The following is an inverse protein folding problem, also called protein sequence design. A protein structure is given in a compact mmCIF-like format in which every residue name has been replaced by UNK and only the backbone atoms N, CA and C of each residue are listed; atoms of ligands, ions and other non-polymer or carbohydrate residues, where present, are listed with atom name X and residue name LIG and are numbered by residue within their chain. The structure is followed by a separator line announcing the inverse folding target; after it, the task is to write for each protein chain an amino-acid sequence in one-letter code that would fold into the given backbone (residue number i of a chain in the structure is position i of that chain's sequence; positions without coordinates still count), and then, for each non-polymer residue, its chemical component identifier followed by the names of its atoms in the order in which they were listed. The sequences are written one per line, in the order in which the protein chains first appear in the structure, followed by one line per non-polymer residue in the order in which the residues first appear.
data_IF_922744635144
#
_entry.id   IF_922744635144
#
_cell.length_a   1.000
_cell.length_b   1.000
_cell.length_c   1.000
_cell.angle_alpha   90.00
_cell.angle_beta   90.00
_cell.angle_gamma   90.00
#
_symmetry.space_group_name_H-M   'P 1'
#
loop_
_entity.id
_entity.type
_entity.pdbx_description
1 polymer ?
#
# COMPACT_ATOMS: atom_id res chain seq x y z
N UNK A 1 -19.03 26.53 -2.64
CA UNK A 1 -18.87 25.26 -2.63
C UNK A 1 -17.72 24.55 -1.81
N UNK A 2 -17.90 24.02 -1.20
CA UNK A 2 -16.67 23.39 0.09
C UNK A 2 -16.30 22.34 -0.66
N UNK A 3 -14.76 22.13 -1.52
CA UNK A 3 -13.77 21.19 -1.78
C UNK A 3 -14.35 20.52 -0.67
N UNK A 4 -14.71 19.23 -0.58
CA UNK A 4 -14.33 17.92 0.12
C UNK A 4 -12.86 17.25 0.04
N UNK A 5 -12.06 17.88 0.36
CA UNK A 5 -10.31 17.66 0.26
C UNK A 5 -10.65 16.33 1.05
N UNK A 6 -11.52 15.44 0.26
CA UNK A 6 -10.86 13.48 1.06
C UNK A 6 -9.37 13.28 0.96
N UNK A 7 -9.06 13.88 2.16
CA UNK A 7 -8.15 13.10 2.66
C UNK A 7 -7.73 11.57 2.80
N UNK A 8 -7.72 11.16 1.69
CA UNK A 8 -7.19 9.43 1.67
C UNK A 8 -6.26 8.91 1.81
N UNK A 9 -6.61 9.00 3.58
CA UNK A 9 -5.33 8.43 4.09
C UNK A 9 -5.14 6.78 3.94
N UNK A 10 -4.94 6.13 2.84
CA UNK A 10 -4.49 5.20 3.08
C UNK A 10 -3.08 4.61 2.66
N UNK A 11 -3.02 3.96 3.93
CA UNK A 11 -1.43 3.49 3.92
C UNK A 11 -1.32 2.28 3.36
N UNK A 12 -0.30 2.29 2.43
CA UNK A 12 0.31 1.46 1.37
C UNK A 12 2.08 1.26 1.73
N UNK A 13 2.12 -0.11 1.06
CA UNK A 13 3.25 -0.32 1.77
C UNK A 13 3.73 -1.40 0.09
N UNK A 14 5.25 -0.75 -0.20
CA UNK A 14 6.00 -1.64 -1.30
C UNK A 14 6.34 -2.82 -1.22
N UNK A 15 5.85 -3.80 -1.96
CA UNK A 15 6.61 -5.47 -1.95
C UNK A 15 7.87 -5.67 -1.98
N UNK A 16 8.82 -6.80 -2.05
CA UNK A 16 10.24 -6.94 -2.46
C UNK A 16 9.94 -7.23 -3.97
N UNK A 17 8.47 -7.70 -4.09
CA UNK A 17 8.59 -8.52 -5.45
C UNK A 17 7.47 -7.11 -6.61
N UNK A 18 7.52 -6.27 -6.25
CA UNK A 18 7.22 -4.72 -6.76
C UNK A 18 5.21 -4.62 -6.45
N UNK A 19 5.26 -5.35 -5.53
CA UNK A 19 3.34 -5.58 -5.97
C UNK A 19 3.16 -4.19 -4.66
N UNK A 20 1.81 -3.78 -4.32
CA UNK A 20 1.47 -3.31 -3.24
C UNK A 20 0.37 -3.42 -2.39
N UNK A 21 0.95 -3.55 -0.93
CA UNK A 21 0.02 -4.72 0.37
C UNK A 21 -0.48 -3.17 0.91
N UNK A 22 -2.03 -3.20 0.96
CA UNK A 22 -3.16 -2.15 0.90
C UNK A 22 -3.05 -2.63 3.02
N UNK A 23 -3.08 -1.23 3.64
CA UNK A 23 -3.55 -1.48 5.04
C UNK A 23 -5.02 -1.18 5.47
N UNK A 24 -5.62 0.36 5.44
CA UNK A 24 -6.78 0.79 6.05
C UNK A 24 -7.34 1.67 4.73
N UNK A 25 -8.72 2.00 5.42
CA UNK A 25 -9.78 2.71 4.82
C UNK A 25 -10.77 2.50 3.66
N UNK A 26 -12.00 3.13 3.62
CA UNK A 26 -12.46 2.52 2.55
C UNK A 26 -12.13 2.79 1.41
N UNK A 27 -11.68 2.15 0.85
CA UNK A 27 -11.36 2.70 -0.81
C UNK A 27 -12.62 3.14 -1.29
N UNK A 28 -12.38 4.12 -1.75
CA UNK A 28 -13.62 4.86 -3.10
C UNK A 28 -12.75 4.14 -4.63
N UNK A 29 -13.32 3.44 -4.61
CA UNK A 29 -12.64 2.44 -5.76
C UNK A 29 -12.78 2.85 -7.16
N UNK A 30 -13.72 4.25 -7.53
CA UNK A 30 -13.62 5.15 -8.66
C UNK A 30 -12.41 5.91 -8.58
N UNK A 31 -12.00 6.39 -7.60
CA UNK A 31 -10.62 7.20 -7.05
C UNK A 31 -9.44 6.91 -7.15
N UNK A 32 -9.39 5.24 -7.25
CA UNK A 32 -7.67 4.94 -7.28
C UNK A 32 -6.85 5.51 -7.64
N UNK A 33 -5.33 5.89 -7.67
CA UNK A 33 -4.51 6.12 -8.76
C UNK A 33 -4.74 4.93 -9.70
N UNK A 34 -4.27 4.75 -11.29
CA UNK A 34 -4.04 3.81 -12.11
C UNK A 34 -3.62 3.20 -11.58
N UNK A 35 -2.06 3.56 -11.50
CA UNK A 35 -0.41 3.08 -10.79
C UNK A 35 -0.86 2.21 -9.04
N UNK A 36 -1.53 2.98 -9.01
CA UNK A 36 -1.81 1.70 -7.05
C UNK A 36 -2.84 0.26 -7.99
N UNK A 37 -3.79 0.62 -8.51
CA UNK A 37 -4.73 -0.45 -9.22
C UNK A 37 -3.57 -1.43 -9.49
N UNK A 38 -3.02 -0.91 -10.54
CA UNK A 38 -2.31 -1.76 -11.70
C UNK A 38 -1.15 -3.20 -10.52
N UNK A 39 -0.67 -2.48 -9.43
CA UNK A 39 0.22 -3.15 -8.57
C UNK A 39 -0.51 -3.81 -7.08
N UNK A 40 -1.76 -3.74 -6.94
CA UNK A 40 -2.08 -4.35 -5.72
C UNK A 40 -2.15 -5.97 -6.00
N UNK A 41 -1.49 -6.40 -4.72
CA UNK A 41 -1.21 -7.96 -4.56
C UNK A 41 -2.43 -8.48 -4.64
N UNK A 42 -3.50 -7.74 -4.41
CA UNK A 42 -5.19 -8.23 -4.37
C UNK A 42 -6.00 -7.61 -5.15
N UNK A 43 -6.21 -7.32 -6.67
CA UNK A 43 -7.00 -6.24 -7.04
C UNK A 43 -8.60 -6.84 -7.27
N UNK A 44 -8.59 -8.08 -6.81
CA UNK A 44 -9.90 -8.34 -6.77
C UNK A 44 -10.54 -8.80 -5.68
N UNK A 45 -9.91 -8.49 -4.64
CA UNK A 45 -10.31 -8.90 -3.28
C UNK A 45 -9.98 -7.37 -2.31
N UNK A 46 -10.31 -6.50 -2.96
CA UNK A 46 -10.09 -5.06 -2.29
C UNK A 46 -11.49 -5.18 -0.89
N UNK A 47 -11.16 -5.61 -0.11
CA UNK A 47 -11.81 -5.42 0.93
C UNK A 47 -11.46 -4.34 2.04
N UNK A 48 -12.17 -3.56 3.18
CA UNK A 48 -12.08 -2.78 4.04
C UNK A 48 -11.61 -3.42 5.08
N UNK A 49 -10.64 -2.77 5.35
CA UNK A 49 -9.55 -3.91 6.72
C UNK A 49 -10.08 -2.19 7.69
N UNK A 50 -10.35 -3.06 9.29
CA UNK A 50 -9.72 -2.38 10.14
C UNK A 50 -8.48 -2.49 10.86
N UNK A 51 -8.24 -1.78 12.11
CA UNK A 51 -6.77 -1.20 11.77
C UNK A 51 -6.01 -3.15 13.03
N UNK A 52 -7.07 -3.66 13.69
CA UNK A 52 -6.56 -5.05 14.05
C UNK A 52 -5.83 -5.82 12.38
N UNK A 53 -6.79 -6.01 11.61
CA UNK A 53 -6.97 -6.77 10.53
C UNK A 53 -5.49 -5.77 9.56
N UNK A 54 -5.49 -4.60 9.60
CA UNK A 54 -4.88 -4.30 8.63
C UNK A 54 -2.97 -4.84 9.12
N UNK A 55 -2.54 -4.51 10.95
CA UNK A 55 -1.92 -4.46 11.68
C UNK A 55 -1.13 -6.32 11.73
N UNK A 56 -2.55 -7.48 11.20
CA UNK A 56 -2.13 -8.24 10.78
C UNK A 56 -1.73 -9.02 9.60
N UNK A 57 -2.20 -8.51 8.86
CA UNK A 57 -1.79 -8.59 7.33
C UNK A 57 0.04 -7.86 7.45
N UNK A 58 0.54 -6.70 8.08
CA UNK A 58 1.75 -6.73 8.12
C UNK A 58 2.70 -7.67 8.50
N UNK A 59 2.08 -8.03 9.56
CA UNK A 59 2.44 -9.12 10.26
C UNK A 59 3.27 -10.41 9.76
N UNK A 60 2.00 -10.83 9.05
CA UNK A 60 2.29 -12.07 7.80
C UNK A 60 3.29 -11.32 6.73
N UNK A 61 3.10 -10.29 6.33
CA UNK A 61 3.78 -10.22 5.06
C UNK A 61 5.34 -9.58 5.47
N UNK A 62 5.62 -8.99 6.83
CA UNK A 62 6.74 -8.36 7.32
C UNK A 62 7.60 -8.83 6.64
N UNK A 63 8.53 -9.58 6.41
CA UNK A 63 9.71 -10.07 5.61
C UNK A 63 9.88 -9.62 4.47
N UNK A 64 8.63 -9.88 3.19
CA UNK A 64 7.85 -9.60 1.96
C UNK A 64 7.89 -7.98 1.60
N UNK A 65 7.79 -7.06 3.06
CA UNK A 65 7.51 -5.70 2.42
C UNK A 65 9.16 -4.78 2.46
N UNK A 66 9.07 -4.24 1.52
CA UNK A 66 10.45 -3.63 1.05
C UNK A 66 10.65 -2.39 2.21
N UNK A 67 11.83 -2.65 2.88
CA UNK A 67 12.21 -1.87 3.96
C UNK A 67 13.27 -0.27 3.01
N UNK A 68 13.04 0.76 4.18
CA UNK A 68 13.48 1.73 2.90
C UNK A 68 15.24 1.63 2.64
N UNK A 69 16.08 1.06 3.23
CA UNK A 69 17.29 0.92 3.06
C UNK A 69 17.20 -0.09 1.44
N UNK A 70 16.38 -1.43 1.46
CA UNK A 70 16.49 -1.75 0.40
C UNK A 70 15.69 -0.83 -1.05
N UNK A 71 14.67 -0.50 -0.60
CA UNK A 71 14.11 0.57 -1.74
C UNK A 71 15.53 1.93 -2.14
N UNK A 72 16.29 2.52 -1.29
CA UNK A 72 16.71 3.56 -1.87
C UNK A 72 18.09 2.90 -2.63
N UNK A 73 18.53 1.29 -2.20
CA UNK A 73 19.43 0.92 -2.86
C UNK A 73 19.21 0.47 -4.22
N UNK A 74 17.38 -0.11 -4.37
CA UNK A 74 17.07 0.01 -5.74
C UNK A 74 16.89 0.71 -6.97
N UNK A 75 16.10 2.10 -5.90
CA UNK A 75 16.24 3.01 -6.72
C UNK A 75 17.71 3.92 -7.24
N UNK A 76 18.26 4.54 -6.24
CA UNK A 76 19.53 5.07 -6.04
C UNK A 76 21.07 4.47 -6.27
N UNK A 77 20.70 3.03 -6.21
CA UNK A 77 21.91 2.40 -6.47
C UNK A 77 23.11 2.23 -5.09
N UNK A 78 22.02 3.23 -4.05
CA UNK A 78 23.34 3.41 -2.65
C UNK A 78 22.97 2.31 -2.00
N UNK A 79 23.96 1.05 -1.79
CA UNK A 79 24.22 0.50 -0.63
C UNK A 79 24.67 0.81 0.48
N UNK A 80 24.48 1.12 1.73
CA UNK A 80 24.85 1.71 2.63
C UNK A 80 25.53 0.95 3.63
#
# INVERSE_FOLDING_TARGET
MSEQNSQNSAFYYIMKNGYILRLESPLDKQNIPLLIKANLLEPNDIVELNQEQANYRVAIFRDEILELPEYQERIFGIAV
#
